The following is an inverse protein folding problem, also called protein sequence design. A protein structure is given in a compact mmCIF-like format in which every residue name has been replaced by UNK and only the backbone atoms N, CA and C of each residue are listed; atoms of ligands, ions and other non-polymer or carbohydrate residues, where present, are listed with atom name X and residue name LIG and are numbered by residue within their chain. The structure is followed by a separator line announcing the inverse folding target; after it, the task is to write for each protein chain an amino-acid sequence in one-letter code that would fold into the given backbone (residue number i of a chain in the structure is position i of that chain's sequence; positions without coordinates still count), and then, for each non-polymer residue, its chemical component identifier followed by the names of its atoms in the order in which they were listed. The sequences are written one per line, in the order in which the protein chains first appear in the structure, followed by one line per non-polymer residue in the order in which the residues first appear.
data_IF_584201612257
#
_entry.id   IF_584201612257
#
_cell.length_a   1.000
_cell.length_b   1.000
_cell.length_c   1.000
_cell.angle_alpha   90.00
_cell.angle_beta   90.00
_cell.angle_gamma   90.00
#
_symmetry.space_group_name_H-M   'P 1'
#
loop_
_entity.id
_entity.type
_entity.pdbx_description
1 polymer ?
#
# COMPACT_ATOMS: atom_id res chain seq x y z
N UNK A 1 4.48 3.83 6.73
CA UNK A 1 3.92 3.10 5.67
C UNK A 1 3.16 1.54 6.26
N UNK A 2 3.65 1.20 6.96
CA UNK A 2 2.91 -0.07 6.98
C UNK A 2 1.71 -0.37 7.57
N UNK A 3 1.20 0.67 8.37
CA UNK A 3 -0.33 0.94 8.60
C UNK A 3 -1.34 1.21 7.51
N UNK A 4 -0.80 1.92 6.57
CA UNK A 4 -1.23 2.01 5.53
C UNK A 4 -1.59 0.57 4.08
N UNK A 5 -0.41 0.05 4.36
CA UNK A 5 -0.40 -1.62 3.70
C UNK A 5 -1.51 -2.46 4.58
N UNK A 6 -1.16 -2.72 5.50
CA UNK A 6 -2.21 -3.70 6.37
C UNK A 6 -3.68 -2.92 6.54
N UNK A 7 -3.96 -1.73 6.58
CA UNK A 7 -5.41 -1.13 5.99
C UNK A 7 -5.29 -1.41 4.82
N UNK A 8 -4.96 -1.67 3.71
CA UNK A 8 -5.08 -1.85 2.50
C UNK A 8 -5.32 -3.26 1.99
N UNK A 9 -4.81 -4.47 2.59
CA UNK A 9 -5.29 -5.63 2.62
C UNK A 9 -6.31 -6.00 3.32
N UNK A 10 -6.89 -5.39 4.35
CA UNK A 10 -7.79 -5.65 5.08
C UNK A 10 -8.97 -5.00 4.17
N UNK A 11 -8.86 -4.00 3.56
CA UNK A 11 -9.93 -3.41 2.85
C UNK A 11 -10.08 -4.25 1.75
N UNK A 12 -9.20 -5.04 0.70
CA UNK A 12 -9.32 -5.96 -0.19
C UNK A 12 -9.99 -7.46 -0.06
N UNK A 13 -9.70 -7.78 1.46
CA UNK A 13 -10.31 -9.28 2.10
C UNK A 13 -12.03 -8.73 2.23
N UNK A 14 -12.21 -7.66 2.84
CA UNK A 14 -13.37 -7.04 2.95
C UNK A 14 -14.54 -7.05 1.83
N UNK A 15 -13.77 -6.41 0.65
CA UNK A 15 -14.62 -5.90 -0.62
C UNK A 15 -14.26 -7.27 -1.26
N UNK A 16 -13.40 -8.08 -1.52
CA UNK A 16 -13.70 -8.80 -2.64
C UNK A 16 -13.31 -10.64 -1.96
N UNK A 17 -13.43 -10.69 -0.80
CA UNK A 17 -13.08 -12.09 -0.49
C UNK A 17 -14.23 -12.35 0.59
N UNK A 18 -14.62 -11.83 1.70
CA UNK A 18 -15.53 -11.88 2.70
C UNK A 18 -15.37 -10.89 3.91
N UNK A 19 -16.79 -9.79 3.62
CA UNK A 19 -16.58 -9.20 4.83
C UNK A 19 -16.66 -9.35 6.44
N UNK A 20 -17.03 -10.33 6.68
CA UNK A 20 -17.21 -10.74 7.77
C UNK A 20 -15.21 -11.18 8.42
N UNK A 21 -14.68 -11.79 7.54
CA UNK A 21 -13.19 -11.90 7.69
C UNK A 21 -12.81 -10.99 7.39
N UNK A 22 -12.70 -9.97 6.11
CA UNK A 22 -12.54 -8.74 6.28
C UNK A 22 -12.10 -7.40 7.59
N UNK A 23 -13.21 -7.02 8.56
CA UNK A 23 -13.33 -6.61 9.61
C UNK A 23 -12.30 -7.35 10.79
N UNK A 24 -13.06 -8.65 10.59
CA UNK A 24 -12.31 -9.87 12.13
C UNK A 24 -10.74 -9.58 11.66
N UNK A 25 -9.62 -9.62 10.56
CA UNK A 25 -8.78 -9.66 10.49
C UNK A 25 -8.30 -8.16 10.94
N UNK A 26 -8.81 -7.46 10.09
CA UNK A 26 -8.11 -5.86 10.04
C UNK A 26 -7.63 -5.46 11.36
N UNK A 27 -7.74 -5.71 12.45
CA UNK A 27 -7.10 -5.13 13.77
C UNK A 27 -5.94 -6.18 13.67
N UNK A 28 -6.03 -7.40 13.87
CA UNK A 28 -4.55 -8.52 13.45
C UNK A 28 -3.84 -7.97 12.31
N UNK A 29 -4.40 -7.74 10.96
CA UNK A 29 -3.45 -7.12 10.44
C UNK A 29 -2.63 -5.39 10.79
N UNK A 30 -3.29 -4.72 11.14
CA UNK A 30 -2.70 -3.61 11.89
C UNK A 30 -1.57 -3.95 12.42
N UNK A 31 -2.10 -4.79 14.05
CA UNK A 31 -0.99 -5.30 14.72
C UNK A 31 -0.07 -5.52 14.24
N UNK A 32 -0.27 -6.94 13.45
CA UNK A 32 1.18 -7.39 12.77
C UNK A 32 1.93 -6.08 11.71
N UNK A 33 1.17 -5.18 11.31
CA UNK A 33 2.39 -3.83 10.94
C UNK A 33 3.07 -2.96 12.07
N UNK A 34 2.32 -2.79 12.74
CA UNK A 34 3.24 -2.17 14.05
C UNK A 34 4.15 -3.31 14.58
N UNK A 35 3.54 -4.73 14.43
CA UNK A 35 4.86 -5.63 15.14
C UNK A 35 6.30 -5.66 14.04
N UNK A 36 6.10 -5.79 12.77
CA UNK A 36 7.22 -5.58 11.62
C UNK A 36 8.15 -4.61 12.34
N UNK A 37 7.57 -3.22 12.69
CA UNK A 37 8.57 -2.30 12.77
C UNK A 37 9.12 -2.32 14.13
N UNK A 38 8.42 -2.90 15.17
CA UNK A 38 8.86 -2.77 16.37
C UNK A 38 9.86 -4.35 16.60
N UNK A 39 9.51 -5.25 15.74
CA UNK A 39 10.47 -6.42 15.52
C UNK A 39 11.78 -6.11 14.59
N UNK A 40 11.69 -5.40 13.88
CA UNK A 40 13.04 -4.73 13.49
C UNK A 40 14.00 -3.43 13.92
N UNK A 41 13.08 -2.62 14.59
CA UNK A 41 13.74 -1.99 15.89
C UNK A 41 14.57 -2.76 17.17
N UNK A 42 14.02 -4.28 17.52
CA UNK A 42 14.41 -4.89 18.44
C UNK A 42 15.45 -5.75 18.09
N UNK A 43 15.20 -6.79 16.74
CA UNK A 43 16.34 -7.65 16.15
C UNK A 43 17.13 -7.36 14.70
N UNK A 44 17.19 -5.78 14.66
CA UNK A 44 17.52 -5.58 13.41
C UNK A 44 17.10 -6.49 11.94
N UNK A 45 16.23 -7.28 11.98
CA UNK A 45 15.93 -8.36 10.66
C UNK A 45 14.24 -7.40 10.48
N UNK A 46 14.87 -7.08 8.98
CA UNK A 46 14.12 -6.39 7.90
C UNK A 46 12.61 -7.20 7.65
N UNK A 47 13.03 -8.17 7.26
CA UNK A 47 12.28 -9.66 6.88
C UNK A 47 11.06 -9.20 6.86
N UNK A 48 10.38 -9.33 8.00
CA UNK A 48 8.96 -8.85 8.78
C UNK A 48 8.48 -7.78 7.96
N UNK A 49 9.57 -6.59 8.15
CA UNK A 49 8.61 -5.68 7.70
C UNK A 49 8.53 -5.36 6.00
N UNK A 50 9.84 -5.56 5.59
CA UNK A 50 9.45 -5.98 3.79
C UNK A 50 8.34 -6.50 3.47
N UNK A 51 8.30 -7.81 4.10
CA UNK A 51 6.92 -8.72 3.84
C UNK A 51 5.62 -7.63 3.74
N UNK A 52 5.85 -6.88 5.11
CA UNK A 52 4.41 -6.49 5.20
C UNK A 52 4.36 -5.02 4.32
N UNK A 53 5.59 -4.68 3.65
CA UNK A 53 5.55 -3.39 2.59
C UNK A 53 5.67 -3.94 1.13
N UNK A 54 5.66 -5.16 0.85
CA UNK A 54 5.50 -5.24 -0.54
C UNK A 54 4.71 -6.34 -0.65
N UNK A 55 4.04 -7.44 0.05
CA UNK A 55 2.71 -8.55 -0.02
C UNK A 55 1.37 -7.42 -0.53
N UNK A 56 1.11 -6.32 -0.75
CA UNK A 56 0.47 -5.75 -1.14
C UNK A 56 0.72 -5.32 -2.74
N UNK A 57 1.70 -5.34 -3.30
CA UNK A 57 1.56 -5.24 -4.17
C UNK A 57 1.55 -6.44 -4.89
N UNK A 58 1.35 -7.27 -4.70
CA UNK A 58 1.52 -9.00 -5.56
C UNK A 58 0.00 -9.22 -5.05
N UNK A 59 -0.48 -8.64 -3.71
CA UNK A 59 -2.00 -9.44 -3.58
C UNK A 59 -2.97 -8.44 -4.10
N UNK A 60 -2.90 -7.02 -4.56
CA UNK A 60 -3.57 -6.66 -5.12
C UNK A 60 -3.81 -7.02 -6.83
N UNK A 61 -2.89 -7.22 -7.14
CA UNK A 61 -3.25 -7.46 -8.89
C UNK A 61 -3.80 -9.22 -8.91
N UNK A 62 -3.39 -10.07 -8.58
CA UNK A 62 -3.67 -11.05 -7.59
C UNK A 62 -5.24 -11.63 -7.84
N UNK A 63 -5.46 -10.42 -6.56
CA UNK A 63 -6.95 -10.39 -6.28
C UNK A 63 -7.73 -9.89 -7.63
N UNK A 64 -7.01 -8.80 -8.22
CA UNK A 64 -8.24 -7.88 -9.34
C UNK A 64 -8.19 -9.29 -10.54
N UNK A 65 -7.41 -9.92 -10.37
CA UNK A 65 -7.55 -10.97 -11.59
C UNK A 65 -7.98 -12.33 -10.87
N UNK A 66 -8.42 -12.51 -9.92
CA UNK A 66 -9.22 -14.36 -9.12
C UNK A 66 -10.69 -13.97 -8.77
N UNK A 67 -10.84 -12.07 -8.62
CA UNK A 67 -12.24 -11.86 -8.18
C UNK A 67 -12.78 -10.75 -8.78
N UNK A 68 -14.27 -10.82 -9.04
CA UNK A 68 -14.47 -9.68 -9.29
C UNK A 68 -15.50 -8.97 -8.27
N UNK A 69 -15.24 -7.41 -8.14
CA UNK A 69 -15.83 -6.44 -6.87
C UNK A 69 -17.10 -6.28 -7.11
N UNK A 70 -17.85 -5.70 -6.00
CA UNK A 70 -19.24 -5.85 -5.77
C UNK A 70 -19.43 -4.36 -5.98
N UNK A 71 -17.89 -3.48 -5.87
CA UNK A 71 -18.08 -1.84 -5.99
C UNK A 71 -17.28 -1.38 -7.13
N UNK A 72 -17.82 -0.30 -7.47
CA UNK A 72 -16.97 0.13 -8.58
C UNK A 72 -15.98 1.39 -8.34
N UNK A 73 -15.15 1.45 -9.43
CA UNK A 73 -13.85 2.27 -9.25
C UNK A 73 -12.57 1.11 -9.04
N UNK A 74 -12.76 0.29 -9.62
CA UNK A 74 -11.65 -1.39 -8.69
C UNK A 74 -10.23 -0.32 -9.56
N UNK A 75 -10.16 0.24 -10.75
CA UNK A 75 -8.87 0.57 -11.56
C UNK A 75 -7.84 1.76 -10.71
N UNK A 76 -8.84 2.15 -9.27
CA UNK A 76 -7.92 2.69 -8.32
C UNK A 76 -7.00 2.22 -7.64
N UNK A 77 -7.17 1.01 -7.26
CA UNK A 77 -5.70 -0.45 -6.68
C UNK A 77 -5.08 -0.47 -7.75
N UNK A 78 -5.54 -0.62 -8.99
CA UNK A 78 -4.27 -0.17 -10.08
C UNK A 78 -3.41 1.00 -9.86
N UNK A 79 -4.02 2.51 -10.13
CA UNK A 79 -3.49 3.95 -9.79
C UNK A 79 -2.51 3.57 -8.54
N UNK A 80 -3.48 3.19 -7.39
CA UNK A 80 -2.30 3.52 -5.89
C UNK A 80 -1.16 2.27 -6.23
N UNK A 81 -1.45 1.40 -6.95
CA UNK A 81 -0.39 0.11 -6.83
C UNK A 81 1.04 0.46 -7.68
N UNK A 82 0.62 1.58 -9.04
CA UNK A 82 1.16 2.26 -10.25
C UNK A 82 2.26 3.03 -9.12
N UNK A 83 1.60 4.04 -8.09
CA UNK A 83 2.26 5.31 -7.79
C UNK A 83 3.41 4.67 -6.76
N UNK A 84 2.71 3.77 -5.44
CA UNK A 84 3.58 3.23 -4.78
C UNK A 84 4.65 2.42 -5.83
N UNK A 85 4.51 1.74 -6.93
CA UNK A 85 5.61 1.52 -7.38
C UNK A 85 6.83 2.07 -8.02
N UNK A 86 6.61 3.02 -8.44
CA UNK A 86 7.00 4.48 -8.77
C UNK A 86 7.76 5.43 -7.28
N UNK A 87 6.98 5.08 -6.28
CA UNK A 87 7.76 5.83 -4.84
C UNK A 87 8.87 4.44 -4.56
N UNK A 88 8.97 3.41 -4.68
CA UNK A 88 9.87 2.41 -4.39
C UNK A 88 11.03 2.70 -5.73
N UNK A 89 10.91 2.93 -6.85
CA UNK A 89 11.54 3.56 -7.92
C UNK A 89 12.07 4.58 -7.51
N UNK A 90 11.35 5.46 -7.23
CA UNK A 90 12.28 6.84 -6.55
C UNK A 90 13.46 6.50 -5.29
N UNK A 91 12.83 5.62 -4.36
CA UNK A 91 13.80 5.56 -3.40
C UNK A 91 14.93 4.81 -3.53
N UNK A 92 15.32 3.75 -4.66
CA UNK A 92 16.06 3.52 -5.01
C UNK A 92 17.15 4.17 -5.96
N UNK A 93 16.50 5.45 -6.61
CA UNK A 93 17.43 5.91 -7.50
C UNK A 93 17.46 7.67 -6.89
N UNK A 94 16.71 7.47 -5.40
CA UNK A 94 17.13 8.80 -4.66
C UNK A 94 18.34 9.65 -5.24
N UNK A 95 19.71 9.48 -5.02
CA UNK A 95 21.01 10.46 -5.66
C UNK A 95 20.42 11.26 -6.76
N UNK A 96 19.91 10.14 -8.03
CA UNK A 96 19.64 10.09 -9.31
C UNK A 96 18.35 11.57 -9.38
N UNK A 97 17.36 11.32 -8.46
CA UNK A 97 16.63 11.90 -8.56
C UNK A 97 16.84 13.54 -8.42
N UNK A 98 17.82 13.22 -6.93
CA UNK A 98 18.15 14.85 -6.40
C UNK A 98 19.00 15.64 -7.40
N UNK A 99 20.12 14.67 -7.85
CA UNK A 99 21.12 15.60 -8.99
C UNK A 99 19.90 16.29 -10.19
N UNK A 100 18.81 15.47 -10.68
CA UNK A 100 17.63 15.72 -12.02
C UNK A 100 17.03 16.99 -11.24
N UNK A 101 16.83 17.19 -10.25
CA UNK A 101 15.95 18.22 -9.50
C UNK A 101 16.84 19.38 -9.04
N UNK A 102 18.16 19.46 -9.59
CA UNK A 102 18.96 19.98 -9.13
C UNK A 102 19.41 20.58 -7.12
N UNK A 103 18.73 19.64 -6.81
CA UNK A 103 19.16 19.26 -5.45
C UNK A 103 18.16 19.75 -4.67
N UNK A 104 16.80 19.81 -5.39
CA UNK A 104 15.66 20.83 -3.96
C UNK A 104 14.64 19.26 -3.96
N UNK A 105 14.58 18.22 -4.37
CA UNK A 105 13.76 17.29 -4.09
C UNK A 105 14.43 15.40 -4.12
N UNK A 106 14.88 15.13 -3.12
CA UNK A 106 15.11 13.55 -2.94
C UNK A 106 14.29 12.86 -3.57
N UNK A 107 14.64 11.45 -4.18
CA UNK A 107 13.65 10.69 -4.09
C UNK A 107 12.94 9.73 -3.21
N UNK A 108 13.60 10.06 -1.64
CA UNK A 108 13.17 9.99 -0.52
C UNK A 108 11.98 11.03 -0.44
N UNK A 109 12.26 12.10 -0.36
CA UNK A 109 10.91 13.03 -0.48
C UNK A 109 9.82 12.44 -2.12
N UNK A 110 10.11 12.55 -2.79
CA UNK A 110 9.32 11.69 -3.74
C UNK A 110 8.41 10.56 -3.38
N UNK A 111 9.25 9.78 -2.67
CA UNK A 111 8.73 8.32 -2.60
C UNK A 111 7.29 8.85 -1.46
N UNK A 112 7.34 9.72 -0.54
CA UNK A 112 6.42 9.94 0.24
C UNK A 112 5.36 10.53 -0.47
N UNK A 113 5.35 11.16 -1.19
CA UNK A 113 4.32 12.16 -2.30
C UNK A 113 3.72 10.88 -2.70
N UNK A 114 4.59 10.17 -3.98
CA UNK A 114 3.93 9.31 -4.71
C UNK A 114 3.19 8.32 -3.50
N UNK A 115 3.22 7.57 -2.38
CA UNK A 115 2.73 6.71 -1.36
C UNK A 115 1.42 7.22 -0.97
N UNK A 116 1.70 9.24 -0.63
CA UNK A 116 0.65 9.50 -0.04
C UNK A 116 -0.42 9.86 -1.37
N UNK A 117 -0.13 9.86 -2.43
CA UNK A 117 -0.87 10.25 -3.43
C UNK A 117 -1.46 8.84 -3.80
N UNK A 118 -1.22 7.86 -4.05
CA UNK A 118 -1.64 6.52 -3.71
C UNK A 118 -2.43 6.44 -2.71
N UNK A 119 -2.42 6.36 -1.85
CA UNK A 119 -3.99 6.35 -0.67
C UNK A 119 -4.96 7.27 -0.72
N UNK A 120 -4.55 8.58 -1.10
CA UNK A 120 -5.43 9.78 -1.40
C UNK A 120 -6.41 9.19 -2.61
N UNK A 121 -5.61 8.57 -3.38
CA UNK A 121 -6.96 7.89 -4.87
C UNK A 121 -7.77 6.30 -3.92
N UNK A 122 -7.07 5.72 -3.09
CA UNK A 122 -8.14 4.86 -2.28
C UNK A 122 -8.71 5.65 -1.41
N UNK A 123 -8.62 6.54 -0.69
CA UNK A 123 -9.40 7.20 0.11
C UNK A 123 -10.68 8.02 -0.25
N UNK A 124 -10.36 8.64 -1.87
CA UNK A 124 -11.09 9.11 -2.82
C UNK A 124 -12.60 8.20 -3.55
N UNK A 125 -11.70 6.95 -4.14
CA UNK A 125 -12.53 5.85 -4.18
C UNK A 125 -13.43 5.21 -3.26
N UNK A 126 -13.06 5.12 -1.59
CA UNK A 126 -13.85 4.95 -0.83
C UNK A 126 -15.17 5.32 -0.54
N UNK A 127 -14.58 6.92 -0.72
CA UNK A 127 -15.82 7.68 -0.59
C UNK A 127 -16.89 8.23 -1.86
N UNK A 128 -16.14 8.12 -2.84
CA UNK A 128 -17.12 8.03 -4.19
C UNK A 128 -18.02 6.72 -4.80
N UNK A 129 -17.29 5.14 -4.17
CA UNK A 129 -17.66 4.24 -4.69
C UNK A 129 -18.88 3.58 -4.39
N UNK A 130 -19.88 2.77 -4.93
CA UNK A 130 -21.28 2.29 -5.41
C UNK A 130 -21.50 0.77 -5.51
N UNK A 131 -22.26 0.56 -5.02
CA UNK A 131 -22.35 -0.86 -5.18
C UNK A 131 -22.79 -1.18 -6.83
N UNK A 132 -22.10 -2.05 -7.63
CA UNK A 132 -22.30 -2.80 -8.67
C UNK A 132 -23.71 -3.45 -8.89
#
# INVERSE_FOLDING_TARGET
MTVGFSSLVGLLIDERINPILGKALFPFLLAAGFASCAYWYYRDDLRPYILVQFFPMIYIPMLLLISSSVYSHTLCYIYACTLYSLAKLSEVTDKQVFRLTLNTISGHTLKHLLAASGIAIILYMLKVRVIL
#
